data_IF_513235450042
#
_entry.id   IF_513235450042
#
_cell.length_a   1.000
_cell.length_b   1.000
_cell.length_c   1.000
_cell.angle_alpha   90.00
_cell.angle_beta   90.00
_cell.angle_gamma   90.00
#
_symmetry.space_group_name_H-M   'P 1'
#
loop_
_entity.id
_entity.type
_entity.pdbx_description
1 polymer ?
#
# COMPACT_ATOMS: atom_id res chain seq x y z
N UNK A 1 -18.09 -16.39 27.90
CA UNK A 1 -16.54 -16.37 27.45
C UNK A 1 -16.26 -16.89 26.11
N UNK A 2 -16.21 -16.39 25.32
CA UNK A 2 -15.77 -17.19 24.06
C UNK A 2 -15.60 -15.79 22.82
N UNK A 3 -14.43 -15.23 23.20
CA UNK A 3 -14.32 -14.15 21.51
C UNK A 3 -13.97 -14.72 20.69
N UNK A 4 -15.17 -15.33 19.82
CA UNK A 4 -14.75 -15.27 18.27
C UNK A 4 -14.17 -14.27 17.38
N UNK A 5 -12.96 -15.09 17.17
CA UNK A 5 -11.76 -14.21 16.10
C UNK A 5 -12.64 -13.47 15.47
N UNK A 6 -12.70 -12.08 14.90
CA UNK A 6 -12.85 -11.49 13.64
C UNK A 6 -11.92 -11.90 12.75
N UNK A 7 -12.09 -12.91 11.74
CA UNK A 7 -11.19 -13.26 10.22
C UNK A 7 -12.65 -12.10 10.10
N UNK A 8 -11.71 -10.80 9.39
CA UNK A 8 -12.01 -10.20 8.91
C UNK A 8 -11.89 -10.79 7.61
N UNK A 9 -13.06 -11.50 6.64
CA UNK A 9 -13.12 -11.67 5.16
C UNK A 9 -12.20 -10.98 4.27
N UNK A 10 -10.80 -11.13 3.53
CA UNK A 10 -10.33 -10.27 3.34
C UNK A 10 -11.02 -10.04 1.50
N UNK A 11 -11.87 -10.77 1.22
CA UNK A 11 -13.21 -11.01 0.04
C UNK A 11 -14.30 -10.00 0.33
N UNK A 12 -14.53 -9.68 1.80
CA UNK A 12 -15.19 -8.33 1.72
C UNK A 12 -14.94 -6.35 1.96
N UNK A 13 -13.86 -6.79 2.12
CA UNK A 13 -12.83 -5.53 1.85
C UNK A 13 -13.32 -5.32 0.41
N UNK A 14 -12.28 -6.14 -0.58
CA UNK A 14 -12.47 -5.93 -1.84
C UNK A 14 -13.62 -5.51 -2.71
N UNK A 15 -15.05 -5.67 -1.96
CA UNK A 15 -16.30 -5.14 -2.72
C UNK A 15 -16.57 -3.77 -2.10
N UNK A 16 -16.23 -3.23 -1.37
CA UNK A 16 -16.99 -2.02 -0.13
C UNK A 16 -15.91 -0.64 -0.94
N UNK A 17 -14.66 -0.95 -1.24
CA UNK A 17 -14.23 0.13 -1.35
C UNK A 17 -14.34 0.47 -2.84
N UNK A 18 -15.07 1.38 -3.40
CA UNK A 18 -15.60 1.79 -4.88
C UNK A 18 -14.54 2.78 -4.56
N UNK A 19 -12.94 3.22 -4.69
CA UNK A 19 -12.21 3.89 -4.59
C UNK A 19 -12.55 4.82 -6.26
N UNK A 20 -13.09 5.67 -6.32
CA UNK A 20 -13.44 6.71 -7.28
C UNK A 20 -11.74 6.80 -7.87
N UNK A 21 -11.97 6.61 -9.00
CA UNK A 21 -10.48 6.74 -10.09
C UNK A 21 -9.55 7.35 -9.41
N UNK A 22 -7.78 7.28 -9.13
CA UNK A 22 -7.41 8.38 -8.42
C UNK A 22 -7.30 9.64 -9.47
N UNK A 23 -8.16 9.72 -10.27
CA UNK A 23 -8.33 11.31 -10.98
C UNK A 23 -8.71 12.23 -10.20
N UNK A 24 -9.04 12.34 -8.76
CA UNK A 24 -8.73 13.49 -7.51
C UNK A 24 -7.63 13.71 -7.61
N UNK A 25 -6.55 12.77 -8.04
CA UNK A 25 -4.67 13.65 -8.41
C UNK A 25 -4.79 14.69 -9.75
N UNK A 26 -5.70 15.25 -10.13
CA UNK A 26 -6.14 15.86 -11.51
C UNK A 26 -6.55 17.20 -10.84
N UNK A 27 -6.65 17.19 -9.57
CA UNK A 27 -7.47 18.34 -9.24
C UNK A 27 -6.32 19.14 -8.18
N UNK A 28 -6.73 20.83 -7.80
CA UNK A 28 -5.78 21.44 -7.33
C UNK A 28 -5.02 21.47 -6.14
N UNK A 29 -3.60 21.81 -6.54
CA UNK A 29 -2.16 21.47 -5.67
C UNK A 29 -2.65 21.09 -4.47
N UNK A 30 -3.84 22.00 -3.32
CA UNK A 30 -3.48 21.48 -2.16
C UNK A 30 -4.43 20.53 -1.94
N UNK A 31 -4.80 19.17 -2.81
CA UNK A 31 -6.37 18.46 -2.28
C UNK A 31 -5.49 17.13 -2.53
N UNK A 32 -4.36 17.31 -3.54
CA UNK A 32 -2.83 16.53 -3.97
C UNK A 32 -2.41 16.17 -2.95
N UNK A 33 -2.28 16.74 -2.08
CA UNK A 33 -1.23 16.26 -0.66
C UNK A 33 -2.00 15.54 0.40
N UNK A 34 -3.30 16.29 0.59
CA UNK A 34 -4.10 15.82 1.05
C UNK A 34 -4.68 14.21 1.21
N UNK A 35 -5.24 14.31 -0.29
CA UNK A 35 -5.25 12.68 -0.83
C UNK A 35 -4.39 11.95 -0.80
N UNK A 36 -2.65 12.32 -0.92
CA UNK A 36 -1.92 11.59 -0.87
C UNK A 36 -1.92 10.96 0.51
N UNK A 37 -2.10 11.85 1.42
CA UNK A 37 -2.14 11.83 2.88
C UNK A 37 -2.79 10.72 3.41
N UNK A 38 -4.01 10.73 3.13
CA UNK A 38 -5.51 10.14 2.92
C UNK A 38 -4.63 8.42 2.84
N UNK A 39 -4.26 8.14 1.97
CA UNK A 39 -3.33 6.82 1.02
C UNK A 39 -2.73 6.60 1.77
N UNK A 40 -1.55 7.30 2.50
CA UNK A 40 -0.65 6.78 2.88
C UNK A 40 -1.02 6.51 4.48
N UNK A 41 -2.04 6.73 4.73
CA UNK A 41 -2.81 7.10 6.36
C UNK A 41 -3.22 5.33 5.94
N UNK A 42 -4.02 4.88 5.24
CA UNK A 42 -4.68 3.61 4.22
C UNK A 42 -3.84 2.41 4.46
N UNK A 43 -2.40 3.04 3.58
CA UNK A 43 -1.81 1.98 3.34
C UNK A 43 -0.94 1.84 4.20
N UNK A 44 -0.34 2.56 5.37
CA UNK A 44 0.84 2.42 5.79
C UNK A 44 0.16 2.20 7.66
N UNK A 45 -1.33 1.82 7.98
CA UNK A 45 -1.63 1.75 9.17
C UNK A 45 -1.86 -0.16 9.44
N UNK A 46 -1.84 -0.68 8.20
CA UNK A 46 -2.50 -1.98 8.79
C UNK A 46 -1.01 -2.98 9.00
N UNK A 47 -0.99 -3.32 9.74
CA UNK A 47 0.41 -4.35 10.41
C UNK A 47 0.49 -5.36 9.88
N UNK A 48 -0.33 -6.06 8.83
CA UNK A 48 -0.40 -7.12 7.89
C UNK A 48 0.83 -7.13 6.62
N UNK A 49 1.43 -7.25 6.20
CA UNK A 49 2.17 -7.42 4.82
C UNK A 49 0.85 -7.51 3.88
N UNK A 50 0.56 -8.74 3.90
CA UNK A 50 -0.29 -8.80 2.37
C UNK A 50 -1.18 -8.41 2.44
N UNK A 51 -2.15 -7.30 3.56
CA UNK A 51 -3.26 -6.13 3.45
C UNK A 51 -2.31 -5.11 3.05
N UNK A 52 -1.19 -4.60 3.64
CA UNK A 52 -0.65 -3.95 2.68
C UNK A 52 -0.20 -3.71 1.38
N UNK A 53 -0.25 -4.47 0.82
CA UNK A 53 0.35 -4.89 -0.10
C UNK A 53 -0.92 -4.93 -1.22
N UNK A 54 -1.69 -5.64 -1.22
CA UNK A 54 -2.68 -5.53 -1.56
C UNK A 54 -3.40 -4.22 -1.33
N UNK A 55 -3.53 -3.60 -0.98
CA UNK A 55 -4.10 -2.37 -0.40
C UNK A 55 -2.87 -1.14 -1.50
N UNK A 56 -1.70 -1.48 -1.69
CA UNK A 56 -0.88 -0.63 -2.55
C UNK A 56 -1.04 -0.83 -3.61
N UNK A 57 -1.28 -2.31 -3.64
CA UNK A 57 -1.37 -2.37 -5.48
C UNK A 57 -2.72 -1.88 -6.22
N UNK A 58 -4.05 -1.82 -5.18
CA UNK A 58 -5.09 -1.65 -5.95
C UNK A 58 -5.13 0.25 -6.16
N UNK A 59 -4.73 0.85 -5.17
CA UNK A 59 -4.34 2.03 -5.60
C UNK A 59 -3.53 2.46 -6.97
N UNK A 60 -2.10 1.64 -6.74
CA UNK A 60 -1.49 1.54 -7.79
C UNK A 60 -2.24 1.42 -9.29
N UNK A 61 -3.18 0.34 -9.22
CA UNK A 61 -3.86 -0.53 -10.18
C UNK A 61 -4.82 0.81 -10.61
N UNK A 62 -5.47 1.69 -9.65
CA UNK A 62 -6.43 2.61 -10.05
C UNK A 62 -6.05 4.03 -10.38
N UNK A 63 -4.57 4.31 -11.23
CA UNK A 63 -4.12 5.23 -11.48
C UNK A 63 -3.12 5.95 -10.85
N UNK A 64 -2.69 5.32 -9.64
CA UNK A 64 -1.58 6.27 -8.83
C UNK A 64 -0.25 6.08 -9.58
N UNK A 65 -0.30 4.89 -10.77
CA UNK A 65 1.32 4.59 -11.18
C UNK A 65 0.89 5.81 -12.21
N UNK A 66 0.30 6.03 -13.32
CA UNK A 66 0.51 6.70 -14.03
C UNK A 66 0.67 8.44 -13.69
N UNK A 67 0.23 8.59 -12.62
CA UNK A 67 0.80 9.84 -11.74
C UNK A 67 1.86 10.19 -10.91
N UNK A 68 2.32 9.22 -10.76
CA UNK A 68 3.40 9.07 -9.45
C UNK A 68 4.76 9.83 -9.93
N UNK A 69 5.12 9.61 -11.35
CA UNK A 69 6.43 10.47 -12.19
C UNK A 69 6.25 12.32 -12.01
N UNK A 70 4.53 12.16 -12.33
CA UNK A 70 4.09 14.02 -11.92
C UNK A 70 4.87 14.55 -10.74
N UNK A 71 4.10 13.59 -9.50
CA UNK A 71 3.57 13.76 -8.50
C UNK A 71 5.05 13.85 -7.63
N UNK A 72 6.36 13.14 -8.09
CA UNK A 72 7.55 13.08 -7.84
C UNK A 72 8.05 14.85 -8.04
N UNK A 73 7.72 15.19 -9.29
CA UNK A 73 8.46 16.43 -9.60
C UNK A 73 7.43 17.92 -9.30
N UNK A 74 6.81 17.30 -8.56
CA UNK A 74 6.12 18.68 -7.83
C UNK A 74 7.04 19.66 -7.46
N UNK A 75 6.41 20.75 -7.24
CA UNK A 75 6.90 21.82 -6.10
C UNK A 75 6.17 22.10 -4.98
N UNK A 76 4.98 21.31 -4.27
CA UNK A 76 4.02 21.29 -3.28
C UNK A 76 5.92 20.48 -2.49
N UNK A 77 6.14 20.61 -1.22
CA UNK A 77 7.31 19.59 -1.12
C UNK A 77 6.30 18.75 0.20
N UNK A 78 5.30 19.18 0.59
CA UNK A 78 4.79 18.26 1.92
C UNK A 78 4.53 17.61 0.65
N UNK A 79 3.40 17.20 -0.52
CA UNK A 79 3.27 16.41 -1.47
C UNK A 79 4.18 15.15 -1.63
N UNK A 80 5.58 15.87 -1.68
CA UNK A 80 6.97 15.67 -2.57
C UNK A 80 7.22 14.04 -1.34
N UNK A 81 6.98 14.86 0.16
CA UNK A 81 7.39 14.26 1.19
C UNK A 81 6.43 12.85 1.28
N UNK A 82 5.02 13.15 1.14
CA UNK A 82 4.13 12.33 1.22
C UNK A 82 4.37 11.04 0.01
N UNK A 83 4.60 11.41 -1.12
CA UNK A 83 5.12 10.47 -2.27
C UNK A 83 6.51 9.94 -1.81
N UNK A 84 7.27 10.58 -0.84
CA UNK A 84 8.42 9.41 -1.07
C UNK A 84 8.29 8.50 0.05
N UNK A 85 7.59 9.00 1.17
CA UNK A 85 6.98 8.03 2.19
C UNK A 85 6.46 6.98 1.51
N UNK A 86 5.56 6.90 0.42
CA UNK A 86 4.83 5.52 0.07
C UNK A 86 5.59 4.76 -0.80
N UNK A 87 6.87 5.44 -1.66
CA UNK A 87 7.75 4.54 -2.09
C UNK A 87 8.41 4.32 -1.04
N UNK A 88 9.26 4.59 0.14
CA UNK A 88 10.03 3.76 0.94
C UNK A 88 9.14 2.71 1.57
N UNK A 89 8.11 3.13 2.21
CA UNK A 89 7.28 1.73 2.49
C UNK A 89 7.01 0.45 1.43
N UNK A 90 6.73 0.85 0.47
CA UNK A 90 6.55 -0.07 -0.83
C UNK A 90 8.08 -1.22 -1.14
N UNK A 91 9.41 -0.24 -0.63
CA UNK A 91 10.59 -0.60 -0.66
C UNK A 91 10.47 -1.40 0.57
N UNK A 92 10.56 -1.45 1.77
CA UNK A 92 10.14 -2.01 2.86
C UNK A 92 9.17 -2.90 2.82
N UNK A 93 8.18 -3.08 2.20
CA UNK A 93 8.05 -4.21 2.11
C UNK A 93 7.89 -5.27 1.10
N UNK A 94 8.90 -4.89 0.03
CA UNK A 94 9.57 -5.65 -1.13
C UNK A 94 10.32 -6.44 0.04
N UNK A 95 11.12 -5.81 1.00
CA UNK A 95 12.26 -6.40 1.96
C UNK A 95 11.58 -7.23 2.66
N UNK A 96 10.89 -7.50 3.12
CA UNK A 96 9.79 -8.17 4.02
C UNK A 96 9.62 -9.14 3.57
N UNK A 97 8.61 -9.03 2.25
CA UNK A 97 8.35 -9.92 1.53
C UNK A 97 9.68 -11.23 0.99
N UNK A 98 11.02 -10.86 0.38
CA UNK A 98 11.85 -11.77 0.61
C UNK A 98 12.25 -12.09 1.51
N UNK A 99 12.79 -11.64 2.41
CA UNK A 99 13.00 -12.45 4.34
C UNK A 99 12.17 -13.18 4.30
N UNK A 100 10.99 -13.40 4.33
CA UNK A 100 9.88 -14.38 4.14
C UNK A 100 9.93 -15.74 2.96
N UNK A 101 10.21 -15.24 1.80
CA UNK A 101 10.90 -16.16 0.53
C UNK A 101 12.44 -16.75 1.05
N UNK A 102 12.94 -15.84 1.43
CA UNK A 102 14.38 -16.88 2.12
C UNK A 102 14.03 -17.94 3.20
N UNK A 103 13.12 -17.65 3.84
CA UNK A 103 12.76 -18.41 5.15
C UNK A 103 12.21 -19.67 4.50
N UNK A 104 10.99 -19.44 3.85
CA UNK A 104 10.45 -20.56 3.22
C UNK A 104 11.43 -21.71 2.08
N UNK A 105 12.14 -20.98 1.78
CA UNK A 105 13.47 -21.54 0.75
C UNK A 105 14.22 -22.05 2.01
N UNK A 106 14.36 -21.84 2.83
CA UNK A 106 15.69 -22.50 3.63
C UNK A 106 14.82 -23.64 4.10
N UNK A 107 13.38 -23.50 4.84
CA UNK A 107 12.91 -24.55 5.56
C UNK A 107 12.56 -25.66 4.77
N UNK A 108 12.29 -25.58 3.58
CA UNK A 108 12.12 -26.49 2.44
C UNK A 108 13.48 -27.08 2.70
N UNK A 109 14.67 -26.98 2.33
CA UNK A 109 16.18 -27.14 2.38
C UNK A 109 15.97 -27.89 3.44
N UNK A 110 15.91 -28.10 4.42
CA UNK A 110 16.03 -28.29 5.95
C UNK A 110 14.99 -29.88 5.69
N UNK A 111 13.82 -29.83 5.43
CA UNK A 111 13.06 -30.54 5.27
C UNK A 111 13.28 -32.00 4.52
N UNK A 112 14.39 -31.96 3.57
CA UNK A 112 14.49 -32.72 2.65
C UNK A 112 15.85 -33.41 2.98
N UNK A 113 16.38 -33.11 4.38
CA UNK A 113 17.52 -34.17 4.97
C UNK A 113 17.14 -34.86 6.49
#
# INVERSE_FOLDING_TARGET
MTLGTYTVCPKLFSRQLRFTKCTVLNQKKKLKASCMQLINALVLTPEDLEFRVHLRNEFMRDGLMDHLESLLTTDNEELRTQVQTFIEHKENDFDELRLRLDNISFNMQFDFH
#
